data_IF_475819959844
#
_entry.id   IF_475819959844
#
_cell.length_a   1.000
_cell.length_b   1.000
_cell.length_c   1.000
_cell.angle_alpha   90.00
_cell.angle_beta   90.00
_cell.angle_gamma   90.00
#
_symmetry.space_group_name_H-M   'P 1'
#
loop_
_entity.id
_entity.type
_entity.pdbx_description
1 polymer ?
#
# COMPACT_ATOMS: atom_id res chain seq x y z
N UNK A 1 -5.73 -13.49 2.58
CA UNK A 1 -4.04 -12.72 2.87
C UNK A 1 -4.34 -11.82 4.19
N UNK A 2 -3.29 -11.70 5.32
CA UNK A 2 -2.76 -10.69 5.69
C UNK A 2 -2.57 -9.42 5.70
N UNK A 3 -3.19 -8.32 5.57
CA UNK A 3 -2.46 -7.27 4.82
C UNK A 3 -2.49 -6.12 5.60
N UNK A 4 -1.39 -5.64 5.51
CA UNK A 4 -1.23 -4.28 6.35
C UNK A 4 -1.15 -2.98 5.37
N UNK A 5 -1.82 -2.07 6.01
CA UNK A 5 -2.49 -0.86 5.83
C UNK A 5 -1.30 0.36 6.21
N UNK A 6 -0.58 1.47 5.20
CA UNK A 6 -0.09 2.43 5.60
C UNK A 6 -0.69 3.66 5.01
N UNK A 7 -1.06 4.20 5.74
CA UNK A 7 -2.63 5.48 5.30
C UNK A 7 -2.50 6.11 6.42
N UNK A 8 -2.65 7.52 6.35
CA UNK A 8 -3.29 8.22 7.99
C UNK A 8 -4.53 9.42 7.81
N UNK A 9 -5.13 9.07 6.31
CA UNK A 9 -6.68 9.52 6.35
C UNK A 9 -7.89 8.59 7.06
N UNK A 10 -8.49 8.83 7.54
CA UNK A 10 -9.18 7.92 8.29
C UNK A 10 -10.50 7.71 7.19
N UNK A 11 -11.46 7.87 6.28
CA UNK A 11 -11.25 8.12 5.37
C UNK A 11 -11.55 6.66 4.56
N UNK A 12 -9.86 6.85 4.13
CA UNK A 12 -9.32 5.64 3.29
C UNK A 12 -9.11 4.74 3.69
N UNK A 13 -8.86 4.50 5.13
CA UNK A 13 -8.51 3.69 6.18
C UNK A 13 -9.95 2.38 5.95
N UNK A 14 -10.90 3.38 6.44
CA UNK A 14 -12.21 2.79 6.38
C UNK A 14 -12.99 2.39 5.38
N UNK A 15 -12.56 2.63 4.18
CA UNK A 15 -13.04 2.42 2.96
C UNK A 15 -12.21 0.62 2.60
N UNK A 16 -10.70 1.32 2.38
CA UNK A 16 -10.13 -0.35 2.34
C UNK A 16 -10.36 -1.21 3.66
N UNK A 17 -10.58 -1.05 5.06
CA UNK A 17 -10.98 -1.96 5.62
C UNK A 17 -12.75 -2.87 5.16
N UNK A 18 -13.43 -2.44 4.56
CA UNK A 18 -14.62 -2.56 4.26
C UNK A 18 -14.34 -3.31 2.71
N UNK A 19 -13.84 -2.67 2.03
CA UNK A 19 -13.57 -3.52 0.54
C UNK A 19 -12.55 -4.67 0.87
N UNK A 20 -11.75 -4.66 1.63
CA UNK A 20 -10.89 -6.37 1.56
C UNK A 20 -11.61 -7.25 2.45
N UNK A 21 -12.37 -6.95 3.90
CA UNK A 21 -13.13 -7.68 4.40
C UNK A 21 -14.48 -8.12 3.82
N UNK A 22 -14.72 -7.63 2.65
CA UNK A 22 -15.92 -7.86 1.57
C UNK A 22 -14.87 -9.05 0.89
N UNK A 23 -13.59 -8.69 0.33
CA UNK A 23 -13.19 -9.55 -0.51
C UNK A 23 -12.20 -10.85 0.52
N UNK A 24 -12.79 -10.98 1.81
CA UNK A 24 -12.12 -11.95 1.94
C UNK A 24 -10.82 -11.49 2.54
N UNK A 25 -9.88 -10.88 2.65
CA UNK A 25 -8.54 -10.56 3.20
C UNK A 25 -8.71 -10.13 5.02
N UNK A 26 -7.55 -10.08 5.44
CA UNK A 26 -7.78 -9.73 6.76
C UNK A 26 -6.65 -8.32 7.05
N UNK A 27 -7.26 -6.94 7.70
CA UNK A 27 -6.31 -6.11 7.92
C UNK A 27 -5.62 -6.53 8.95
N UNK A 28 -4.42 -6.68 9.39
CA UNK A 28 -3.68 -7.51 10.18
C UNK A 28 -2.65 -5.98 11.26
N UNK A 29 -2.70 -4.84 10.92
CA UNK A 29 -2.27 -3.99 11.51
C UNK A 29 -2.45 -2.26 10.51
N UNK A 30 -2.58 -1.48 10.85
CA UNK A 30 -2.20 -0.11 10.67
C UNK A 30 -0.78 0.44 10.97
N UNK A 31 -0.32 1.42 9.80
CA UNK A 31 0.73 2.57 10.18
C UNK A 31 0.38 3.73 9.35
N UNK A 32 0.50 4.83 10.41
CA UNK A 32 0.50 6.41 9.84
C UNK A 32 1.85 6.42 9.36
N UNK A 33 2.64 5.96 9.38
CA UNK A 33 4.39 6.83 8.52
C UNK A 33 5.25 5.48 8.41
N UNK A 34 6.15 5.90 7.48
CA UNK A 34 6.64 4.82 7.01
C UNK A 34 7.84 3.73 7.90
N UNK A 35 8.29 4.91 9.28
CA UNK A 35 8.81 4.21 10.47
C UNK A 35 8.18 3.18 11.01
N UNK A 36 6.77 3.70 11.35
CA UNK A 36 6.02 2.28 11.96
C UNK A 36 5.60 1.43 11.18
N UNK A 37 5.28 1.30 9.73
CA UNK A 37 5.33 0.48 8.72
C UNK A 37 6.75 -0.20 8.79
N UNK A 38 7.92 -0.22 8.76
CA UNK A 38 8.40 -0.74 8.88
C UNK A 38 8.62 -2.12 10.07
N UNK A 39 8.57 -1.33 11.05
CA UNK A 39 8.53 -2.05 12.54
C UNK A 39 7.80 -3.31 12.27
N UNK A 40 6.08 -2.28 12.03
CA UNK A 40 4.88 -3.35 12.12
C UNK A 40 5.13 -4.30 11.03
N UNK A 41 6.02 -4.65 9.78
CA UNK A 41 5.60 -5.40 8.59
C UNK A 41 7.11 -6.29 9.18
N UNK A 42 8.02 -6.16 10.23
CA UNK A 42 9.29 -6.71 10.48
C UNK A 42 8.51 -7.86 11.45
N UNK A 43 7.67 -7.30 12.18
CA UNK A 43 6.68 -8.12 13.28
C UNK A 43 5.76 -9.23 13.14
N UNK A 44 5.37 -8.66 11.65
CA UNK A 44 3.41 -9.14 11.37
C UNK A 44 3.98 -9.57 10.19
N UNK A 45 4.90 -9.88 9.59
CA UNK A 45 5.42 -10.32 8.15
C UNK A 45 4.06 -10.59 7.20
N UNK A 46 3.19 -9.31 6.74
CA UNK A 46 1.91 -9.55 5.88
C UNK A 46 2.48 -9.96 5.08
N UNK A 47 1.20 -10.40 4.61
CA UNK A 47 1.32 -10.73 3.09
C UNK A 47 1.14 -10.06 1.79
N UNK A 48 0.95 -8.68 2.18
CA UNK A 48 0.73 -7.37 1.57
C UNK A 48 0.59 -6.17 1.80
N UNK A 49 0.94 -5.23 1.31
CA UNK A 49 1.04 -3.96 1.72
C UNK A 49 0.48 -2.86 0.80
N UNK A 50 -0.61 -2.09 1.57
CA UNK A 50 -1.25 -1.06 0.75
C UNK A 50 -0.50 -0.02 1.83
N UNK A 51 0.49 1.09 0.69
CA UNK A 51 0.92 2.06 1.09
C UNK A 51 0.53 3.39 0.26
N UNK A 52 0.00 4.54 1.08
CA UNK A 52 -0.31 5.55 0.34
C UNK A 52 1.65 6.72 0.33
N UNK A 53 1.27 7.28 -0.75
CA UNK A 53 2.53 7.91 -1.37
C UNK A 53 3.39 8.81 -0.23
N UNK A 54 2.02 9.32 -0.29
CA UNK A 54 2.06 10.64 0.47
C UNK A 54 2.19 10.28 1.86
N UNK A 55 2.66 10.45 3.12
CA UNK A 55 2.59 10.23 4.42
C UNK A 55 3.36 11.13 5.36
N UNK A 56 2.55 11.68 6.48
CA UNK A 56 3.16 12.04 7.40
C UNK A 56 4.63 11.93 7.81
N UNK A 57 5.53 12.66 8.05
CA UNK A 57 6.64 12.35 9.00
C UNK A 57 7.95 12.41 7.88
N UNK A 58 9.13 11.96 7.98
CA UNK A 58 10.55 12.45 7.31
C UNK A 58 10.45 11.55 5.70
N UNK A 59 9.65 10.43 6.14
CA UNK A 59 9.66 9.38 5.11
C UNK A 59 8.59 8.95 4.49
N UNK A 60 8.98 9.06 2.56
CA UNK A 60 7.56 9.22 2.17
C UNK A 60 7.11 8.06 1.35
N UNK A 61 6.13 7.16 1.08
CA UNK A 61 5.11 5.96 0.64
C UNK A 61 6.34 5.44 0.20
N UNK A 62 7.08 6.22 -0.83
CA UNK A 62 7.61 5.66 -1.59
C UNK A 62 9.12 5.37 -1.19
N UNK A 63 9.31 5.80 -0.57
CA UNK A 63 11.16 5.51 0.43
C UNK A 63 10.72 4.24 1.44
N UNK A 64 9.46 4.42 1.98
CA UNK A 64 9.37 3.41 3.18
C UNK A 64 8.97 2.12 2.40
N UNK A 65 8.43 2.06 0.94
CA UNK A 65 8.48 0.89 -0.01
C UNK A 65 9.72 0.32 -0.37
N UNK A 66 10.57 1.63 -0.51
CA UNK A 66 11.65 0.80 -1.20
C UNK A 66 12.49 -0.12 0.03
N UNK A 67 12.55 0.47 1.42
CA UNK A 67 12.51 -0.42 2.49
C UNK A 67 12.15 -1.61 2.70
N UNK A 68 10.43 -1.86 2.91
CA UNK A 68 9.72 -2.79 2.72
C UNK A 68 10.02 -4.40 1.93
N UNK A 69 10.74 -3.64 0.41
CA UNK A 69 10.73 -4.58 -0.58
C UNK A 69 11.77 -5.10 -0.07
N UNK A 70 13.15 -4.75 0.32
CA UNK A 70 14.26 -4.80 0.27
C UNK A 70 14.71 -5.49 1.18
N UNK A 71 14.04 -4.76 2.40
CA UNK A 71 14.36 -5.92 3.44
C UNK A 71 13.38 -7.22 3.76
N UNK A 72 12.16 -7.33 3.47
CA UNK A 72 10.95 -8.12 3.85
C UNK A 72 10.35 -8.93 2.35
N UNK A 73 10.56 -8.04 1.30
CA UNK A 73 10.15 -8.53 0.13
C UNK A 73 9.20 -9.04 0.22
N UNK A 74 8.09 -8.47 1.06
CA UNK A 74 6.76 -8.38 0.99
C UNK A 74 5.92 -7.23 -0.38
N UNK A 75 4.95 -7.59 -1.58
CA UNK A 75 4.59 -7.17 -2.08
C UNK A 75 3.45 -6.13 -2.14
N UNK A 76 3.71 -4.64 -2.44
CA UNK A 76 3.34 -3.40 -2.62
C UNK A 76 2.23 -3.16 -3.73
N UNK A 77 1.19 -1.95 -2.88
CA UNK A 77 0.03 -1.32 -3.90
C UNK A 77 0.20 -0.25 -2.98
N UNK A 78 0.69 1.10 -4.25
CA UNK A 78 0.51 2.18 -3.83
C UNK A 78 -0.73 2.68 -3.72
N UNK A 79 -1.14 3.75 -3.11
CA UNK A 79 -2.45 4.41 -3.17
C UNK A 79 -2.10 5.84 -3.08
N UNK A 80 -3.15 6.67 -4.39
CA UNK A 80 -2.13 7.92 -4.35
C UNK A 80 -3.64 8.66 -5.09
N UNK A 81 -3.88 9.99 -4.96
CA UNK A 81 -4.79 10.93 -5.87
C UNK A 81 -4.53 11.22 -7.16
N UNK A 82 -3.24 10.94 -7.64
CA UNK A 82 -2.49 11.13 -9.03
C UNK A 82 -2.54 10.20 -9.96
N UNK A 83 -2.30 10.36 -11.40
CA UNK A 83 -2.49 9.44 -12.10
C UNK A 83 -1.14 8.44 -12.03
N UNK A 84 -0.82 7.26 -13.24
CA UNK A 84 0.20 6.62 -12.97
C UNK A 84 1.41 7.42 -13.90
N UNK A 85 1.26 7.94 -14.98
CA UNK A 85 2.22 8.49 -15.13
C UNK A 85 2.80 10.01 -14.72
N UNK A 86 2.16 10.45 -13.48
CA UNK A 86 2.46 11.63 -12.83
C UNK A 86 3.63 11.22 -11.96
N UNK A 87 2.82 10.00 -11.28
CA UNK A 87 3.42 9.13 -10.07
C UNK A 87 5.20 8.99 -10.92
N UNK A 88 5.29 7.90 -12.11
CA UNK A 88 6.33 7.48 -12.13
C UNK A 88 7.55 8.63 -12.72
N UNK A 89 7.33 9.26 -13.18
CA UNK A 89 8.17 10.81 -13.41
C UNK A 89 8.49 11.62 -12.52
N UNK A 90 7.29 12.41 -11.55
CA UNK A 90 7.53 13.02 -10.82
C UNK A 90 8.85 12.03 -9.49
N UNK A 91 8.11 10.57 -9.02
CA UNK A 91 8.30 10.10 -7.50
C UNK A 91 9.24 8.74 -7.99
N UNK A 92 9.85 8.91 -9.18
CA UNK A 92 10.58 7.15 -9.48
C UNK A 92 9.97 6.23 -9.13
N UNK A 93 8.81 5.96 -9.59
CA UNK A 93 8.57 4.66 -8.77
C UNK A 93 8.92 3.44 -10.27
N UNK A 94 8.94 2.20 -9.73
CA UNK A 94 9.28 1.40 -11.01
C UNK A 94 7.92 1.20 -11.54
N UNK A 95 8.15 1.08 -13.33
CA UNK A 95 7.32 0.81 -14.07
C UNK A 95 6.85 -0.10 -14.26
N UNK A 96 6.86 -1.10 -13.30
CA UNK A 96 6.14 -2.32 -13.02
C UNK A 96 4.87 -2.22 -11.61
N UNK A 97 4.90 -0.88 -11.27
CA UNK A 97 4.40 -0.31 -9.56
C UNK A 97 2.92 -0.67 -9.55
N UNK A 98 2.31 -1.45 -8.62
CA UNK A 98 0.96 -1.63 -9.16
C UNK A 98 0.42 0.17 -7.89
N UNK A 99 -0.27 0.67 -8.75
CA UNK A 99 -1.01 2.04 -8.37
C UNK A 99 -2.44 1.52 -8.06
N UNK A 100 -3.08 2.36 -7.29
CA UNK A 100 -4.55 2.49 -6.96
C UNK A 100 -5.12 4.00 -6.60
N UNK A 101 -5.85 5.04 -7.69
CA UNK A 101 -6.05 5.97 -7.27
C UNK A 101 -7.62 6.29 -6.34
N UNK A 102 -7.51 7.20 -5.14
CA UNK A 102 -8.62 7.04 -5.04
C UNK A 102 -9.63 7.91 -5.55
N UNK A 103 -11.04 7.62 -5.65
CA UNK A 103 -11.62 6.74 -4.14
C UNK A 103 -11.60 5.59 -4.66
N UNK A 104 -11.30 4.68 -3.93
CA UNK A 104 -10.67 3.38 -3.84
C UNK A 104 -12.29 2.44 -4.40
N UNK A 105 -11.98 1.53 -5.32
CA UNK A 105 -13.54 0.91 -5.69
C UNK A 105 -13.13 -0.54 -5.43
N UNK A 106 -14.40 -1.46 -5.09
CA UNK A 106 -13.74 -3.08 -5.00
C UNK A 106 -13.40 -4.05 -6.06
N UNK A 107 -13.63 -3.66 -7.07
CA UNK A 107 -13.38 -4.38 -8.31
C UNK A 107 -11.79 -3.71 -9.15
N UNK A 108 -11.29 -2.72 -8.68
CA UNK A 108 -10.05 -1.75 -9.04
C UNK A 108 -9.14 -2.57 -7.79
N UNK A 109 -9.59 -3.03 -6.63
CA UNK A 109 -8.27 -3.12 -5.83
C UNK A 109 -8.26 -4.74 -5.77
N UNK A 110 -9.65 -5.34 -6.78
CA UNK A 110 -9.26 -6.84 -6.57
C UNK A 110 -7.99 -7.21 -7.48
N UNK A 111 -8.09 -6.45 -8.52
CA UNK A 111 -7.49 -6.31 -9.95
C UNK A 111 -6.27 -6.04 -9.36
N UNK A 112 -5.91 -4.97 -8.67
CA UNK A 112 -4.50 -4.57 -8.23
C UNK A 112 -3.96 -5.78 -7.40
N UNK A 113 -5.02 -6.42 -6.87
CA UNK A 113 -4.29 -7.17 -5.42
C UNK A 113 -3.67 -8.97 -6.73
N UNK A 114 -4.80 -9.17 -7.80
CA UNK A 114 -4.59 -10.29 -8.59
C UNK A 114 -2.83 -9.85 -9.15
N UNK A 115 -3.02 -8.19 -9.97
CA UNK A 115 -1.34 -8.06 -10.49
C UNK A 115 -0.20 -8.19 -9.73
N UNK A 116 -0.57 -8.11 -8.82
CA UNK A 116 0.97 -7.82 -7.31
C UNK A 116 1.45 -8.79 -7.57
N UNK A 117 0.26 -10.20 -7.23
CA UNK A 117 0.92 -11.28 -6.96
C UNK A 117 0.72 -12.31 -8.30
N UNK A 118 0.71 -11.59 -9.12
CA UNK A 118 1.55 -12.43 -10.33
C UNK A 118 2.67 -12.29 -10.77
N UNK A 119 3.87 -11.38 -10.07
CA UNK A 119 5.09 -11.32 -10.01
C UNK A 119 6.07 -12.08 -9.18
#
# INVERSE_FOLDING_TARGET
MDILIVENKDNTISDLKTILQVLGHKVIGLASNGKVAIKIAGELNPDLILINIKLNGEMSGVEAAKFLVSLYKIPIIFITVFTKNCLTKSLQLPDDAVTISEPIRKEHLEYCISRVLEN
#
